data_IF_529148863886
#
_entry.id   IF_529148863886
#
_cell.length_a   1.000
_cell.length_b   1.000
_cell.length_c   1.000
_cell.angle_alpha   90.00
_cell.angle_beta   90.00
_cell.angle_gamma   90.00
#
_symmetry.space_group_name_H-M   'P 1'
#
loop_
_entity.id
_entity.type
_entity.pdbx_description
1 polymer ?
#
# COMPACT_ATOMS: atom_id res chain seq x y z
N UNK A 1 -19.33 -10.20 -26.35
CA UNK A 1 -19.43 -10.60 -24.74
C UNK A 1 -19.89 -9.57 -23.99
N UNK A 2 -20.73 -9.85 -22.64
CA UNK A 2 -21.55 -8.85 -22.30
C UNK A 2 -21.36 -8.68 -20.56
N UNK A 3 -21.67 -7.31 -20.06
CA UNK A 3 -21.46 -7.28 -18.91
C UNK A 3 -23.18 -7.51 -18.46
N UNK A 4 -23.47 -8.52 -17.76
CA UNK A 4 -24.84 -8.71 -16.88
C UNK A 4 -24.47 -8.36 -15.57
N UNK A 5 -25.61 -7.51 -15.24
CA UNK A 5 -25.62 -7.59 -13.87
C UNK A 5 -26.65 -8.69 -12.88
N UNK A 6 -26.58 -9.59 -12.08
CA UNK A 6 -27.29 -10.38 -11.46
C UNK A 6 -27.94 -10.36 -10.20
N UNK A 7 -28.84 -11.57 -9.68
CA UNK A 7 -28.78 -11.65 -8.38
C UNK A 7 -28.01 -13.02 -8.19
N UNK A 8 -27.34 -13.35 -6.60
CA UNK A 8 -26.52 -14.26 -6.17
C UNK A 8 -26.84 -15.79 -7.21
N UNK A 9 -27.83 -15.81 -7.14
CA UNK A 9 -28.21 -17.27 -7.88
C UNK A 9 -28.50 -17.52 -9.09
N UNK A 10 -28.64 -16.71 -9.83
CA UNK A 10 -28.18 -16.17 -11.59
C UNK A 10 -26.63 -16.51 -11.51
N UNK A 11 -25.72 -15.67 -10.72
CA UNK A 11 -24.43 -15.76 -10.83
C UNK A 11 -23.40 -17.13 -10.45
N UNK A 12 -24.36 -18.19 -9.66
CA UNK A 12 -23.82 -19.44 -9.30
C UNK A 12 -24.34 -20.72 -10.06
N UNK A 13 -25.87 -20.23 -10.92
CA UNK A 13 -26.09 -21.38 -11.96
C UNK A 13 -25.66 -20.26 -13.51
N UNK A 14 -25.32 -19.23 -13.71
CA UNK A 14 -25.01 -18.58 -14.63
C UNK A 14 -26.09 -18.33 -15.40
N UNK A 15 -27.23 -17.85 -15.02
CA UNK A 15 -28.64 -17.62 -15.76
C UNK A 15 -28.43 -16.31 -16.36
N UNK A 16 -28.31 -16.28 -17.66
CA UNK A 16 -28.55 -14.86 -18.22
C UNK A 16 -29.20 -14.14 -19.03
N UNK A 17 -30.33 -15.03 -18.43
CA UNK A 17 -31.99 -14.64 -19.51
C UNK A 17 -33.02 -13.46 -18.77
N UNK A 18 -32.76 -12.95 -17.22
CA UNK A 18 -33.17 -12.35 -16.20
C UNK A 18 -32.40 -11.01 -16.12
N UNK A 19 -31.20 -10.71 -16.70
CA UNK A 19 -30.36 -9.35 -16.00
C UNK A 19 -31.07 -8.44 -15.38
N UNK A 20 -30.60 -7.86 -13.85
CA UNK A 20 -31.06 -7.25 -13.27
C UNK A 20 -30.37 -5.79 -13.96
N UNK A 21 -29.54 -5.97 -14.44
CA UNK A 21 -29.23 -4.58 -15.60
C UNK A 21 -28.33 -5.33 -16.82
N UNK A 22 -28.34 -4.67 -17.82
CA UNK A 22 -27.18 -4.82 -18.69
C UNK A 22 -26.55 -3.93 -18.69
N UNK A 23 -24.86 -3.50 -18.85
CA UNK A 23 -24.28 -2.53 -18.81
C UNK A 23 -23.48 -2.33 -19.86
N UNK A 24 -23.86 -3.36 -20.75
CA UNK A 24 -22.88 -3.48 -22.70
C UNK A 24 -23.42 -2.60 -22.88
N UNK A 25 -22.21 -1.69 -23.61
CA UNK A 25 -22.03 -0.58 -24.18
C UNK A 25 -21.90 -0.92 -25.63
N UNK A 26 -20.87 -2.45 -26.00
CA UNK A 26 -21.06 -2.29 -27.98
C UNK A 26 -19.41 -2.93 -27.94
N UNK A 27 -18.45 -0.93 -27.19
CA UNK A 27 -17.21 -1.07 -27.96
C UNK A 27 -16.52 -1.46 -26.64
N UNK A 28 -16.96 -2.22 -26.16
CA UNK A 28 -15.83 -2.59 -25.08
C UNK A 28 -15.27 -2.23 -24.02
N UNK A 29 -15.83 -1.02 -23.49
CA UNK A 29 -15.20 -0.63 -22.40
C UNK A 29 -16.68 -0.10 -21.41
N UNK A 30 -16.80 -1.03 -21.16
CA UNK A 30 -18.72 -0.67 -20.35
C UNK A 30 -17.81 -0.05 -18.76
N UNK A 31 -18.96 0.83 -18.19
CA UNK A 31 -18.58 1.16 -17.35
C UNK A 31 -19.50 1.29 -15.92
N UNK A 32 -19.35 0.59 -15.15
CA UNK A 32 -19.93 0.41 -14.05
C UNK A 32 -20.14 1.19 -12.72
N UNK A 33 -20.67 2.01 -12.30
CA UNK A 33 -21.24 3.07 -10.99
C UNK A 33 -21.43 1.75 -9.77
N UNK A 34 -20.46 2.04 -8.88
CA UNK A 34 -20.83 0.81 -7.76
C UNK A 34 -21.30 2.21 -6.81
N UNK A 35 -22.15 2.56 -6.36
CA UNK A 35 -23.08 3.68 -5.20
C UNK A 35 -23.35 3.17 -3.82
N UNK A 36 -23.58 2.07 -4.07
CA UNK A 36 -24.05 1.33 -3.10
C UNK A 36 -23.35 0.02 -1.90
N UNK A 37 -23.52 0.13 -0.72
CA UNK A 37 -22.75 -0.93 -0.07
C UNK A 37 -23.32 -2.47 0.09
N UNK A 38 -22.73 -3.14 -1.18
CA UNK A 38 -23.45 -4.61 -1.21
C UNK A 38 -22.42 -5.37 -2.07
N UNK A 39 -22.93 -6.79 -2.04
CA UNK A 39 -22.23 -7.65 -3.17
C UNK A 39 -22.86 -7.44 -4.83
N UNK A 40 -22.23 -6.71 -5.79
CA UNK A 40 -22.55 -7.10 -7.28
C UNK A 40 -22.02 -8.31 -7.46
N UNK A 41 -23.12 -8.38 -8.14
CA UNK A 41 -22.56 -9.94 -9.31
C UNK A 41 -22.67 -10.05 -10.47
N UNK A 42 -21.44 -9.76 -11.30
CA UNK A 42 -21.63 -9.56 -12.86
C UNK A 42 -21.18 -10.83 -13.60
N UNK A 43 -21.67 -10.89 -14.63
CA UNK A 43 -21.78 -12.27 -15.55
C UNK A 43 -21.38 -12.15 -17.12
N UNK A 44 -20.88 -12.85 -17.82
CA UNK A 44 -20.78 -13.04 -19.30
C UNK A 44 -21.34 -13.80 -19.87
N UNK A 45 -22.92 -13.77 -20.56
CA UNK A 45 -23.30 -14.40 -21.50
C UNK A 45 -22.99 -15.78 -22.05
N UNK A 46 -24.10 -16.31 -22.88
CA UNK A 46 -23.47 -17.50 -24.05
C UNK A 46 -22.97 -18.74 -23.58
N UNK A 47 -22.77 -18.79 -22.64
CA UNK A 47 -22.11 -19.87 -21.93
C UNK A 47 -20.24 -19.33 -21.64
N UNK A 48 -19.90 -18.22 -21.52
CA UNK A 48 -19.07 -17.95 -20.76
C UNK A 48 -18.46 -17.51 -19.66
N UNK A 49 -19.76 -17.74 -18.71
CA UNK A 49 -19.99 -17.80 -17.13
C UNK A 49 -19.58 -18.97 -16.81
N UNK A 50 -19.71 -20.01 -17.51
CA UNK A 50 -19.34 -21.45 -17.09
C UNK A 50 -17.89 -21.58 -17.34
N UNK A 51 -17.36 -20.93 -18.30
CA UNK A 51 -15.67 -20.71 -19.05
C UNK A 51 -15.24 -19.58 -17.48
N UNK A 52 -16.06 -19.31 -16.62
CA UNK A 52 -14.89 -18.59 -15.29
C UNK A 52 -15.48 -16.94 -16.00
N UNK A 53 -15.81 -16.56 -16.70
CA UNK A 53 -16.39 -15.28 -17.14
C UNK A 53 -17.27 -14.68 -16.14
N UNK A 54 -17.01 -14.17 -15.09
CA UNK A 54 -18.26 -13.81 -13.77
C UNK A 54 -17.27 -13.22 -12.58
N UNK A 55 -17.71 -12.03 -12.13
CA UNK A 55 -17.01 -11.67 -11.16
C UNK A 55 -17.55 -10.97 -9.66
N UNK A 56 -17.45 -11.05 -8.79
CA UNK A 56 -18.24 -10.76 -7.50
C UNK A 56 -17.68 -9.82 -7.01
N UNK A 57 -18.54 -8.24 -6.54
CA UNK A 57 -17.51 -7.41 -6.47
C UNK A 57 -18.41 -6.83 -4.73
N UNK A 58 -18.03 -7.25 -3.66
CA UNK A 58 -18.20 -6.36 -2.34
C UNK A 58 -17.50 -5.35 -2.15
N UNK A 59 -19.06 -4.39 -2.34
CA UNK A 59 -18.67 -3.31 -2.29
C UNK A 59 -19.17 -2.58 -0.27
N UNK A 60 -17.72 -1.76 0.05
CA UNK A 60 -18.10 -1.50 1.37
C UNK A 60 -17.40 -0.52 1.66
N UNK A 61 -18.02 0.91 3.12
CA UNK A 61 -17.35 1.98 2.56
C UNK A 61 -16.10 1.89 3.25
N UNK A 62 -15.21 3.12 2.96
CA UNK A 62 -13.76 2.88 3.15
C UNK A 62 -13.76 3.64 4.89
N UNK A 63 -12.67 2.74 5.22
CA UNK A 63 -12.47 3.17 6.73
C UNK A 63 -12.59 4.64 6.93
N UNK A 64 -12.56 5.43 8.12
CA UNK A 64 -11.91 6.81 8.29
C UNK A 64 -10.39 7.08 7.80
N UNK A 65 -10.43 8.28 7.45
CA UNK A 65 -8.86 8.22 7.29
C UNK A 65 -8.27 8.16 8.66
N UNK A 66 -6.85 8.04 8.35
CA UNK A 66 -6.22 7.82 9.98
C UNK A 66 -5.69 9.52 10.29
N UNK A 67 -5.99 9.24 11.78
CA UNK A 67 -6.01 10.82 12.60
C UNK A 67 -4.27 11.07 12.22
N UNK A 68 -4.50 12.34 11.90
CA UNK A 68 -2.67 12.46 11.98
C UNK A 68 -2.03 12.79 13.37
N UNK A 69 -0.83 12.33 12.55
CA UNK A 69 0.08 11.91 14.07
C UNK A 69 0.56 13.62 14.33
N UNK A 70 0.87 13.73 15.38
CA UNK A 70 1.42 15.27 15.47
C UNK A 70 2.60 15.73 14.99
N UNK A 71 3.06 16.87 14.64
CA UNK A 71 4.29 17.22 14.38
C UNK A 71 5.16 17.58 15.23
N UNK A 72 6.00 16.51 15.69
CA UNK A 72 7.20 16.26 16.19
C UNK A 72 8.47 17.66 15.77
N UNK A 73 8.25 18.67 15.87
CA UNK A 73 9.61 19.57 15.35
C UNK A 73 10.58 19.15 16.43
N UNK A 74 11.35 18.14 15.96
CA UNK A 74 12.68 17.85 16.62
C UNK A 74 13.74 18.85 15.99
N UNK A 75 14.37 19.67 15.79
CA UNK A 75 15.22 20.31 16.01
C UNK A 75 16.45 19.72 16.40
N UNK A 76 17.44 19.63 15.56
CA UNK A 76 18.66 18.45 16.32
C UNK A 76 19.49 19.45 16.57
N UNK A 77 19.13 20.10 18.00
CA UNK A 77 20.38 21.13 18.43
C UNK A 77 21.89 20.25 18.65
N UNK A 78 22.43 20.27 17.34
CA UNK A 78 23.93 19.57 17.68
C UNK A 78 24.80 20.00 18.90
N UNK A 79 24.06 20.26 20.08
CA UNK A 79 25.72 20.58 20.76
C UNK A 79 26.39 19.30 21.76
N UNK A 80 27.09 18.51 21.38
CA UNK A 80 28.22 17.68 22.25
C UNK A 80 29.23 17.32 21.04
N UNK A 81 30.55 18.21 20.60
CA UNK A 81 31.19 17.44 19.61
C UNK A 81 32.23 17.88 20.16
N UNK A 82 32.30 19.03 20.57
CA UNK A 82 33.72 19.77 21.05
C UNK A 82 34.31 19.15 22.27
N UNK A 83 33.92 18.51 23.19
CA UNK A 83 34.54 17.77 24.08
C UNK A 83 35.50 16.76 23.94
N UNK A 84 34.97 15.78 23.20
CA UNK A 84 35.95 14.80 22.55
C UNK A 84 37.27 14.42 21.86
N UNK A 85 37.27 15.94 20.89
CA UNK A 85 38.15 15.98 19.99
C UNK A 85 38.96 16.65 20.23
N UNK A 86 39.91 16.51 21.63
CA UNK A 86 40.90 17.21 22.30
C UNK A 86 41.85 16.07 22.93
N UNK A 87 41.06 15.35 23.67
CA UNK A 87 41.79 14.13 24.85
C UNK A 87 42.00 12.74 23.68
N UNK A 88 41.49 13.20 22.56
CA UNK A 88 42.35 11.86 21.69
C UNK A 88 44.36 12.03 21.51
N UNK A 89 43.95 13.58 20.66
CA UNK A 89 45.37 13.80 19.96
C UNK A 89 46.62 13.87 21.23
N UNK A 90 46.33 14.17 22.37
CA UNK A 90 46.88 14.73 23.10
C UNK A 90 47.62 13.33 24.52
N UNK A 91 46.78 12.39 24.68
CA UNK A 91 47.41 11.32 24.84
C UNK A 91 48.00 10.71 23.71
N UNK A 92 48.35 10.77 22.37
CA UNK A 92 49.15 10.03 21.61
C UNK A 92 50.36 11.15 21.98
N UNK A 93 50.50 12.35 21.98
CA UNK A 93 52.07 13.27 21.84
C UNK A 93 52.69 12.54 22.86
N UNK A 94 51.90 12.53 24.52
CA UNK A 94 52.34 11.97 25.92
C UNK A 94 53.02 10.61 25.50
N UNK A 95 52.39 9.72 24.68
CA UNK A 95 53.54 7.91 24.84
C UNK A 95 54.20 8.31 23.93
N UNK A 96 54.06 9.54 22.53
CA UNK A 96 55.62 9.16 21.71
C UNK A 96 56.91 9.75 22.48
N UNK A 97 56.13 10.79 23.67
CA UNK A 97 57.34 11.37 24.24
C UNK A 97 58.39 10.75 24.86
N UNK A 98 57.18 9.77 25.84
CA UNK A 98 57.83 8.91 26.68
C UNK A 98 58.51 7.88 25.79
N UNK A 99 58.35 6.92 24.81
CA UNK A 99 58.77 6.05 24.15
C UNK A 99 60.67 6.88 23.15
N UNK A 100 60.22 8.13 23.01
CA UNK A 100 61.47 8.86 23.04
C UNK A 100 62.72 8.29 23.75
N UNK A 101 62.34 8.76 24.78
CA UNK A 101 63.09 8.87 26.06
C UNK A 101 63.60 7.64 26.37
N UNK A 102 63.15 6.05 26.86
CA UNK A 102 63.32 5.18 26.77
C UNK A 102 64.50 4.49 25.74
N UNK A 103 63.92 5.20 24.39
CA UNK A 103 64.96 4.76 23.63
C UNK A 103 66.32 5.62 23.13
N UNK A 104 66.67 6.47 24.19
CA UNK A 104 67.73 6.97 24.29
C UNK A 104 68.65 7.61 25.95
N UNK A 105 68.62 6.22 26.38
CA UNK A 105 69.28 5.60 27.50
C UNK A 105 70.21 4.31 27.44
#
# INVERSE_FOLDING_TARGET
MNVLEVNKTDYENCIADHPLHNWTTGAGRDVVPLNVTRTYYFISGKGFCFGGMKVAIHVHNPPPPPSASPIRSASPVRFSTFRSQIFVPALFAVAAVWDSFLMAL
#
